data_IF_070373364580
#
_entry.id   IF_070373364580
#
_cell.length_a   1.000
_cell.length_b   1.000
_cell.length_c   1.000
_cell.angle_alpha   90.00
_cell.angle_beta   90.00
_cell.angle_gamma   90.00
#
_symmetry.space_group_name_H-M   'P 1'
#
loop_
_entity.id
_entity.type
_entity.pdbx_description
1 polymer ?
#
# COMPACT_ATOMS: atom_id res chain seq x y z
N UNK A 1 37.68 21.79 -1.61
CA UNK A 1 36.36 22.03 -2.20
C UNK A 1 35.17 21.58 -1.28
N UNK A 2 33.69 22.32 -1.00
CA UNK A 2 33.14 21.98 -0.53
C UNK A 2 31.92 21.16 -1.16
N UNK A 3 31.40 20.31 -0.82
CA UNK A 3 29.97 20.18 -1.56
C UNK A 3 28.65 20.27 -0.65
N UNK A 4 27.62 21.17 -1.36
CA UNK A 4 26.69 21.28 -0.61
C UNK A 4 25.39 20.43 -1.04
N UNK A 5 24.58 20.10 -0.30
CA UNK A 5 23.47 18.92 -0.86
C UNK A 5 22.31 19.68 0.07
N UNK A 6 21.09 20.14 -0.32
CA UNK A 6 19.99 20.67 0.03
C UNK A 6 18.89 19.67 -0.53
N UNK A 7 17.35 20.04 -0.26
CA UNK A 7 15.94 19.90 -0.58
C UNK A 7 15.09 21.09 -1.36
N UNK A 8 14.21 20.77 -2.12
CA UNK A 8 13.39 21.76 -2.63
C UNK A 8 12.24 20.63 -2.98
N UNK A 9 11.42 21.48 -1.84
CA UNK A 9 9.57 20.51 -2.20
C UNK A 9 8.72 21.47 -2.99
N UNK A 10 7.45 21.25 -3.88
CA UNK A 10 6.39 21.65 -4.44
C UNK A 10 5.60 22.46 -3.21
N UNK A 11 5.01 23.76 -3.96
CA UNK A 11 4.11 24.64 -3.07
C UNK A 11 3.26 23.89 -2.18
N UNK A 12 3.02 22.80 -2.33
CA UNK A 12 1.76 22.05 -1.36
C UNK A 12 2.54 21.90 0.25
N UNK A 13 3.83 21.70 0.36
CA UNK A 13 4.58 21.13 1.66
C UNK A 13 5.90 22.46 2.08
N UNK A 14 6.22 22.29 3.09
CA UNK A 14 6.97 23.36 3.25
C UNK A 14 8.15 22.79 4.27
N UNK A 15 9.23 22.51 4.14
CA UNK A 15 10.80 22.06 4.73
C UNK A 15 10.16 23.09 6.08
N UNK A 16 10.42 22.40 6.64
CA UNK A 16 10.42 22.82 8.44
C UNK A 16 11.38 23.55 8.76
N UNK A 17 11.48 24.68 9.79
CA UNK A 17 12.94 25.15 10.39
C UNK A 17 13.17 24.18 10.98
N UNK A 18 14.53 24.11 11.21
CA UNK A 18 15.22 22.51 12.06
C UNK A 18 16.50 22.03 11.53
N UNK A 19 16.62 22.06 9.85
CA UNK A 19 17.49 20.93 9.24
C UNK A 19 18.87 22.03 8.40
N UNK A 20 19.95 21.55 8.71
CA UNK A 20 21.26 22.22 8.16
C UNK A 20 20.77 23.76 6.89
N UNK A 21 21.12 24.61 7.57
CA UNK A 21 21.18 25.64 6.72
C UNK A 21 23.19 25.82 6.03
N UNK A 22 22.51 26.47 4.68
CA UNK A 22 23.71 27.52 4.69
C UNK A 22 23.40 28.88 3.97
N UNK A 23 23.76 29.91 4.68
CA UNK A 23 23.14 31.28 5.10
C UNK A 23 21.58 30.89 4.96
N UNK A 24 20.86 31.27 3.67
CA UNK A 24 19.24 31.34 3.62
C UNK A 24 19.05 30.40 3.02
N UNK A 25 20.17 29.36 2.67
CA UNK A 25 19.64 28.24 1.94
C UNK A 25 19.19 27.23 2.99
N UNK A 26 18.44 25.54 2.58
CA UNK A 26 18.17 24.95 3.18
C UNK A 26 18.91 23.65 2.64
N UNK A 27 20.17 24.07 3.31
CA UNK A 27 21.23 23.02 2.68
C UNK A 27 22.26 22.72 3.82
N UNK A 28 23.23 21.83 3.77
CA UNK A 28 24.37 21.35 4.70
C UNK A 28 25.30 21.48 3.32
N UNK A 29 26.17 22.23 3.87
CA UNK A 29 27.38 22.49 3.15
C UNK A 29 28.77 22.47 3.89
N UNK A 30 29.61 21.50 3.24
CA UNK A 30 30.42 21.17 4.73
C UNK A 30 31.65 20.60 3.32
N UNK A 31 33.05 20.35 3.77
CA UNK A 31 34.12 19.44 3.27
C UNK A 31 34.25 18.18 2.63
N UNK A 32 34.91 17.70 1.89
CA UNK A 32 34.66 16.27 1.22
C UNK A 32 34.87 15.39 2.67
N UNK A 33 36.13 16.53 3.42
CA UNK A 33 36.44 15.00 4.68
C UNK A 33 34.98 15.51 5.88
N UNK A 34 34.40 16.04 5.98
CA UNK A 34 33.21 16.32 6.91
C UNK A 34 32.65 15.80 6.60
N UNK A 35 31.86 15.36 4.90
CA UNK A 35 30.92 14.35 4.16
C UNK A 35 31.26 13.01 4.50
N UNK A 36 32.86 12.42 4.53
CA UNK A 36 33.05 11.27 4.80
C UNK A 36 32.85 10.86 5.79
N UNK A 37 33.18 11.52 6.87
CA UNK A 37 33.03 11.30 7.91
C UNK A 37 31.41 11.70 8.78
N UNK A 38 30.69 12.21 8.32
CA UNK A 38 28.89 12.79 8.33
C UNK A 38 28.32 12.40 7.17
N UNK A 39 27.91 11.47 6.32
CA UNK A 39 27.52 11.10 5.11
C UNK A 39 26.12 11.84 5.11
N UNK A 40 25.50 12.16 6.34
CA UNK A 40 23.97 12.54 6.27
C UNK A 40 23.45 13.77 6.40
N UNK A 41 21.99 14.57 6.20
CA UNK A 41 21.69 15.48 6.64
C UNK A 41 20.28 15.11 6.43
N UNK A 42 19.53 15.86 7.18
CA UNK A 42 17.84 15.55 7.84
C UNK A 42 17.32 16.93 7.24
N UNK A 43 16.06 16.63 6.77
CA UNK A 43 14.99 17.84 7.09
C UNK A 43 13.87 17.23 7.08
N UNK A 44 12.92 17.84 7.92
CA UNK A 44 11.74 18.05 8.32
C UNK A 44 10.92 18.78 7.60
N UNK A 45 9.97 17.71 6.52
CA UNK A 45 8.97 18.44 5.59
C UNK A 45 7.47 18.20 6.03
N UNK A 46 6.77 19.00 6.23
CA UNK A 46 5.05 19.07 6.23
C UNK A 46 4.27 19.85 5.66
N UNK A 47 2.99 19.21 5.32
CA UNK A 47 2.01 19.47 4.76
C UNK A 47 1.20 20.37 5.42
N UNK A 48 0.95 21.78 5.26
CA UNK A 48 -0.44 22.32 6.30
C UNK A 48 -1.57 21.74 5.71
N UNK A 49 -2.43 21.30 6.40
CA UNK A 49 -3.85 20.85 5.95
C UNK A 49 -4.64 22.42 5.30
N UNK A 50 -4.02 23.50 5.38
CA UNK A 50 -4.99 23.99 4.68
C UNK A 50 -4.24 24.01 2.76
N UNK A 51 -3.87 23.44 2.67
CA UNK A 51 -2.82 22.97 1.27
C UNK A 51 -3.69 22.03 0.50
N UNK A 52 -4.41 21.11 1.81
CA UNK A 52 -5.07 19.78 1.13
C UNK A 52 -6.54 20.11 0.26
N UNK A 53 -6.78 19.26 -0.57
CA UNK A 53 -8.04 19.27 -1.22
C UNK A 53 -9.20 17.93 -1.24
N UNK A 54 -10.08 18.26 -1.90
CA UNK A 54 -10.89 16.94 -0.91
C UNK A 54 -11.38 17.10 0.34
N UNK A 55 -12.50 15.80 0.67
CA UNK A 55 -12.97 15.18 1.77
C UNK A 55 -11.86 15.28 2.95
N UNK A 56 -10.31 15.13 2.22
CA UNK A 56 -9.63 14.14 3.04
C UNK A 56 -8.34 14.89 3.44
N UNK A 57 -8.33 16.24 2.30
CA UNK A 57 -7.42 17.35 2.60
C UNK A 57 -6.18 16.88 1.77
N UNK A 58 -6.19 16.14 0.73
CA UNK A 58 -5.22 15.12 0.15
C UNK A 58 -4.34 16.58 -0.48
N UNK A 59 -2.90 16.24 -0.03
CA UNK A 59 -1.54 17.18 -0.84
C UNK A 59 -0.79 15.81 -1.53
N UNK A 60 -0.37 16.47 -2.28
CA UNK A 60 1.30 15.72 -3.21
C UNK A 60 2.61 16.16 -3.26
N UNK A 61 3.40 16.16 -2.25
CA UNK A 61 4.43 16.97 -2.36
C UNK A 61 5.51 16.01 -3.15
N UNK A 62 6.43 16.91 -4.19
CA UNK A 62 7.80 16.39 -4.48
C UNK A 62 8.85 16.47 -3.75
N UNK A 63 9.53 15.81 -3.31
CA UNK A 63 10.76 16.26 -3.02
C UNK A 63 12.15 16.36 -3.87
N UNK A 64 12.35 17.28 -4.49
CA UNK A 64 13.65 17.42 -5.00
C UNK A 64 15.14 17.86 -4.13
N UNK A 65 15.85 16.71 -4.17
CA UNK A 65 17.55 16.91 -3.77
C UNK A 65 18.24 17.74 -4.39
N UNK A 66 18.95 18.58 -3.92
CA UNK A 66 19.97 19.53 -5.12
C UNK A 66 21.31 19.27 -4.38
N UNK A 67 22.16 19.08 -5.37
CA UNK A 67 23.69 18.70 -5.01
C UNK A 67 24.38 20.14 -5.87
N UNK A 68 25.32 20.74 -5.11
CA UNK A 68 26.30 21.47 -5.61
C UNK A 68 28.03 21.54 -5.35
N UNK A 69 28.54 22.02 -5.53
CA UNK A 69 30.08 22.46 -4.82
C UNK A 69 30.39 23.78 -5.25
N UNK A 70 31.53 24.02 -3.99
CA UNK A 70 31.92 24.98 -4.16
C UNK A 70 33.68 25.42 -3.92
N UNK A 71 34.27 25.32 -5.11
CA UNK A 71 36.14 25.56 -5.28
C UNK A 71 36.59 26.67 -5.10
N UNK A 72 37.46 26.93 -4.02
CA UNK A 72 38.33 27.77 -3.79
C UNK A 72 39.68 27.61 -5.11
N UNK A 73 39.87 27.18 -5.81
CA UNK A 73 40.78 26.94 -6.56
C UNK A 73 41.69 27.30 -7.50
N UNK A 74 40.15 27.98 -8.57
CA UNK A 74 40.16 29.12 -9.45
C UNK A 74 38.92 29.87 -9.69
N UNK A 75 39.58 31.42 -9.76
CA UNK A 75 38.27 32.23 -10.70
C UNK A 75 37.55 31.82 -11.26
N UNK A 76 38.04 30.94 -12.32
CA UNK A 76 37.09 30.39 -13.31
C UNK A 76 36.03 29.36 -13.34
N UNK A 77 35.95 28.23 -11.71
CA UNK A 77 35.12 27.43 -11.72
C UNK A 77 34.66 28.04 -10.03
N UNK A 78 34.37 28.92 -9.48
CA UNK A 78 34.49 28.95 -8.37
C UNK A 78 33.18 28.49 -7.43
N UNK A 79 31.98 27.57 -8.56
CA UNK A 79 31.10 26.58 -7.74
C UNK A 79 29.93 26.01 -8.55
N UNK A 80 29.81 25.41 -8.73
CA UNK A 80 28.04 25.01 -9.31
C UNK A 80 27.39 24.08 -9.22
N UNK A 81 26.44 23.74 -9.86
CA UNK A 81 25.25 23.28 -9.42
C UNK A 81 25.41 21.53 -10.61
N UNK A 82 25.24 20.35 -9.82
CA UNK A 82 25.38 19.32 -10.28
C UNK A 82 24.36 18.41 -10.45
N UNK A 83 22.95 18.90 -10.03
CA UNK A 83 22.16 18.15 -9.56
C UNK A 83 21.58 17.08 -10.24
N UNK A 84 21.78 17.52 -11.42
CA UNK A 84 21.68 17.48 -13.23
C UNK A 84 22.38 15.59 -13.32
N UNK A 85 23.54 15.84 -13.13
CA UNK A 85 24.70 15.05 -13.27
C UNK A 85 24.95 13.59 -12.27
N UNK A 86 24.15 13.93 -10.98
CA UNK A 86 24.27 13.15 -10.02
C UNK A 86 23.09 12.43 -10.46
N UNK A 87 22.45 10.95 -10.35
CA UNK A 87 21.76 10.16 -9.95
C UNK A 87 20.86 10.08 -9.07
N UNK A 88 20.20 10.80 -8.81
CA UNK A 88 19.15 11.58 -7.75
C UNK A 88 17.19 11.01 -7.93
N UNK A 89 17.26 10.46 -6.44
CA UNK A 89 16.10 9.63 -6.40
C UNK A 89 14.74 10.90 -5.98
N UNK A 90 13.63 11.33 -6.15
CA UNK A 90 12.64 12.16 -6.25
C UNK A 90 11.53 12.24 -5.55
N UNK A 91 11.77 11.45 -4.52
CA UNK A 91 10.06 10.69 -4.21
C UNK A 91 8.93 11.87 -4.13
N UNK A 92 7.65 11.23 -4.62
CA UNK A 92 6.73 11.62 -3.53
C UNK A 92 6.21 11.53 -2.82
N UNK A 93 5.69 12.33 -1.87
CA UNK A 93 4.64 11.64 -1.00
C UNK A 93 3.55 12.32 -1.09
N UNK A 94 2.35 11.33 -0.66
CA UNK A 94 0.86 11.87 -0.19
C UNK A 94 0.65 11.97 1.19
N UNK A 95 0.32 13.35 1.30
CA UNK A 95 -0.34 13.61 2.73
C UNK A 95 -1.90 14.03 2.89
N UNK A 96 -2.55 13.06 4.14
CA UNK A 96 -3.79 13.51 3.88
C UNK A 96 -4.35 13.92 5.98
N UNK A 97 -5.42 14.33 5.85
CA UNK A 97 -6.48 14.30 6.72
C UNK A 97 -7.16 13.08 7.19
N UNK A 98 -7.66 12.01 6.71
CA UNK A 98 -8.68 11.28 6.43
C UNK A 98 -8.89 10.82 7.36
N UNK A 99 -10.07 10.88 8.23
CA UNK A 99 -10.93 10.76 8.99
C UNK A 99 -11.13 8.85 9.09
N UNK A 100 -10.85 8.32 8.04
CA UNK A 100 -10.38 7.14 7.67
C UNK A 100 -9.51 6.12 8.18
N UNK A 101 -8.34 7.28 8.86
CA UNK A 101 -7.14 6.75 9.17
C UNK A 101 -7.40 7.02 10.21
N UNK A 102 -7.64 6.38 11.85
CA UNK A 102 -7.81 6.65 13.22
C UNK A 102 -6.73 6.60 14.04
N UNK A 103 -5.44 6.11 13.65
CA UNK A 103 -4.52 5.71 14.83
C UNK A 103 -3.26 6.78 14.71
N UNK A 104 -3.73 7.74 13.90
CA UNK A 104 -2.84 9.02 13.72
C UNK A 104 -3.33 10.13 12.60
N UNK A 105 -3.93 10.81 13.09
CA UNK A 105 -4.60 12.02 12.42
C UNK A 105 -3.70 12.82 12.03
N UNK A 106 -3.81 12.79 10.72
CA UNK A 106 -2.78 13.50 9.69
C UNK A 106 -1.49 12.34 9.73
N UNK A 107 -0.71 12.63 8.33
CA UNK A 107 0.27 12.08 8.07
C UNK A 107 0.50 11.70 6.59
N UNK A 108 1.88 11.32 6.18
CA UNK A 108 2.61 11.17 4.65
C UNK A 108 3.02 10.31 4.24
N UNK A 109 2.45 9.23 3.34
CA UNK A 109 3.36 8.31 3.10
C UNK A 109 3.62 8.51 1.26
N UNK A 110 4.75 7.45 0.75
CA UNK A 110 5.11 7.81 -0.18
C UNK A 110 3.70 7.34 -1.59
N UNK A 111 3.73 8.38 -2.39
CA UNK A 111 2.81 8.31 -2.87
C UNK A 111 3.02 7.25 -4.54
N UNK A 112 4.04 7.09 -4.30
CA UNK A 112 5.04 6.35 -6.01
C UNK A 112 5.10 5.09 -5.77
N UNK A 113 4.70 4.64 -4.55
CA UNK A 113 5.35 2.93 -3.78
C UNK A 113 3.80 2.40 -3.68
N UNK A 114 3.50 1.29 -4.83
CA UNK A 114 2.11 0.41 -4.27
C UNK A 114 2.85 -0.49 -2.66
N UNK A 115 2.12 -0.14 -1.86
CA UNK A 115 2.67 -1.20 -0.13
C UNK A 115 2.11 -2.44 -0.72
N UNK A 116 2.48 -3.39 -0.08
CA UNK A 116 2.22 -4.79 -0.04
C UNK A 116 2.02 -5.37 1.26
N UNK A 117 0.81 -5.56 1.21
CA UNK A 117 0.47 -6.64 2.57
C UNK A 117 0.81 -7.62 2.52
N UNK A 118 1.52 -8.65 3.71
CA UNK A 118 2.22 -9.67 3.75
C UNK A 118 1.72 -10.67 4.70
N UNK A 119 1.16 -11.61 4.01
CA UNK A 119 0.37 -13.01 4.99
C UNK A 119 1.54 -13.87 4.86
N UNK A 120 2.70 -13.41 5.88
CA UNK A 120 3.60 -14.84 6.04
C UNK A 120 3.45 -15.64 7.26
N UNK A 121 3.49 -16.91 6.66
CA UNK A 121 2.51 -17.91 7.89
C UNK A 121 4.07 -18.94 8.46
N UNK A 122 5.20 -18.12 7.57
CA UNK A 122 6.08 -18.40 8.50
C UNK A 122 6.73 -17.93 10.10
N UNK A 123 6.43 -16.53 10.05
CA UNK A 123 6.49 -15.68 11.10
C UNK A 123 5.11 -15.81 11.66
N UNK A 124 4.05 -16.08 11.26
CA UNK A 124 2.62 -16.27 12.37
C UNK A 124 2.03 -17.01 11.61
N UNK A 125 1.71 -18.06 12.02
CA UNK A 125 1.28 -19.40 11.88
C UNK A 125 0.06 -19.07 12.30
N UNK A 126 -0.93 -18.18 12.91
CA UNK A 126 -2.32 -17.15 13.15
C UNK A 126 -2.73 -17.18 11.41
N UNK A 127 -2.12 -16.95 10.94
CA UNK A 127 -2.49 -16.96 9.03
C UNK A 127 -2.43 -17.54 8.27
N UNK A 128 -1.72 -19.01 8.63
CA UNK A 128 -1.68 -20.07 8.11
C UNK A 128 -2.79 -20.37 6.95
N UNK A 129 -3.66 -20.36 6.66
CA UNK A 129 -5.02 -20.72 5.81
C UNK A 129 -5.19 -19.96 5.08
N UNK A 130 -5.07 -18.32 5.67
CA UNK A 130 -5.15 -17.16 4.65
C UNK A 130 -4.09 -16.82 3.97
N UNK A 131 -2.61 -17.38 4.15
CA UNK A 131 -1.91 -17.31 3.28
C UNK A 131 -1.67 -18.28 2.23
N UNK A 132 -1.93 -19.58 2.64
CA UNK A 132 -2.09 -20.65 1.44
C UNK A 132 -3.42 -20.27 0.46
N UNK A 133 -4.64 -19.83 1.25
CA UNK A 133 -5.27 -19.36 0.34
C UNK A 133 -5.10 -18.29 -0.48
N UNK A 134 -4.63 -17.22 -0.40
CA UNK A 134 -3.70 -16.31 -1.47
C UNK A 134 -2.89 -16.93 -2.48
N UNK A 135 -1.50 -17.72 -2.13
CA UNK A 135 -1.13 -18.36 -2.28
C UNK A 135 -1.69 -19.20 -3.74
N UNK A 136 -2.95 -20.04 -3.52
CA UNK A 136 -3.36 -20.89 -4.39
C UNK A 136 -3.72 -20.14 -5.25
N UNK A 137 -4.84 -19.34 -5.08
CA UNK A 137 -5.79 -18.09 -5.73
C UNK A 137 -4.24 -17.10 -6.83
N UNK A 138 -2.84 -17.52 -6.84
CA UNK A 138 -1.97 -16.61 -7.83
C UNK A 138 -1.56 -17.84 -8.34
N UNK A 139 -1.42 -19.15 -7.80
CA UNK A 139 -0.59 -20.14 -8.51
C UNK A 139 -1.13 -21.74 -8.64
N UNK A 140 -2.60 -21.92 -8.18
CA UNK A 140 -3.34 -22.76 -8.63
C UNK A 140 -4.52 -22.49 -8.76
N UNK A 141 -4.89 -20.80 -9.39
CA UNK A 141 -6.08 -20.89 -9.50
C UNK A 141 -7.14 -21.70 -9.92
N UNK A 142 -6.99 -22.51 -11.20
CA UNK A 142 -7.62 -23.68 -12.08
C UNK A 142 -7.98 -24.38 -11.31
N UNK A 143 -7.38 -24.76 -10.48
CA UNK A 143 -7.15 -26.33 -9.45
C UNK A 143 -7.82 -26.33 -8.46
N UNK A 144 -7.53 -25.68 -7.40
CA UNK A 144 -7.47 -25.28 -5.99
C UNK A 144 -8.62 -23.99 -5.12
N UNK A 145 -9.17 -23.47 -6.24
CA UNK A 145 -10.18 -22.77 -5.93
C UNK A 145 -11.12 -22.86 -6.82
N UNK A 146 -12.05 -21.93 -5.67
CA UNK A 146 -13.73 -22.37 -6.30
C UNK A 146 -14.11 -20.51 -6.10
N UNK A 147 -15.20 -20.31 -6.97
CA UNK A 147 -16.32 -20.79 -7.61
C UNK A 147 -14.82 -21.63 -9.07
N UNK A 148 -15.34 -22.53 -9.78
CA UNK A 148 -14.84 -23.19 -10.84
C UNK A 148 -14.98 -22.40 -12.01
N UNK A 149 -13.57 -22.05 -12.91
CA UNK A 149 -13.94 -21.43 -14.06
C UNK A 149 -13.59 -21.79 -15.32
N UNK A 150 -14.64 -22.17 -16.37
CA UNK A 150 -14.46 -22.41 -17.74
C UNK A 150 -12.71 -22.02 -18.40
N UNK A 151 -12.54 -20.82 -17.88
CA UNK A 151 -11.06 -19.81 -18.46
C UNK A 151 -10.19 -19.93 -17.64
N UNK A 152 -9.33 -19.79 -17.66
CA UNK A 152 -7.91 -19.79 -16.51
C UNK A 152 -8.05 -18.24 -15.75
N UNK A 153 -7.97 -18.80 -14.53
CA UNK A 153 -8.07 -17.40 -13.76
C UNK A 153 -6.92 -16.42 -13.72
N UNK A 154 -7.75 -15.17 -13.75
CA UNK A 154 -6.58 -14.20 -13.83
C UNK A 154 -6.91 -12.99 -12.38
N UNK A 155 -6.43 -13.80 -11.02
CA UNK A 155 -6.88 -13.14 -9.57
C UNK A 155 -5.89 -11.89 -9.63
N UNK A 156 -6.25 -10.79 -9.36
CA UNK A 156 -5.41 -9.56 -9.33
C UNK A 156 -4.16 -9.55 -7.54
N UNK A 157 -3.52 -8.83 -7.40
CA UNK A 157 -3.20 -8.60 -6.22
C UNK A 157 -1.77 -8.90 -6.65
N UNK A 158 -1.26 -9.15 -7.54
CA UNK A 158 -0.03 -9.86 -7.77
C UNK A 158 0.44 -9.62 -9.65
N UNK A 159 1.61 -9.44 -9.64
CA UNK A 159 1.57 -9.28 -11.16
C UNK A 159 1.73 -10.48 -12.04
N UNK A 160 1.37 -11.21 -13.27
CA UNK A 160 1.04 -9.70 -13.94
C UNK A 160 -0.23 -9.06 -14.06
N UNK A 161 -0.89 -9.51 -12.94
CA UNK A 161 -2.48 -9.08 -12.92
C UNK A 161 -3.23 -7.74 -12.38
N UNK A 162 -2.49 -6.96 -12.05
CA UNK A 162 -2.23 -5.93 -11.57
C UNK A 162 -2.84 -5.52 -9.73
N UNK A 163 -2.71 -4.05 -9.37
CA UNK A 163 -2.97 -4.33 -8.04
C UNK A 163 -4.21 -4.67 -7.38
N UNK A 164 -4.73 -4.69 -5.70
CA UNK A 164 -6.01 -4.55 -5.95
C UNK A 164 -5.86 -3.15 -5.01
N UNK A 165 -7.41 -2.55 -5.19
CA UNK A 165 -7.46 -1.06 -4.98
C UNK A 165 -8.65 -1.22 -3.66
N UNK A 166 -8.46 -0.21 -2.64
CA UNK A 166 -8.72 -0.67 -1.52
C UNK A 166 -10.55 0.17 -1.65
N UNK A 167 -11.36 -0.42 -1.62
CA UNK A 167 -12.89 0.19 -1.11
C UNK A 167 -13.46 0.92 -0.04
N UNK A 168 -13.94 1.76 -0.53
CA UNK A 168 -14.19 2.77 0.85
C UNK A 168 -15.53 3.29 0.18
N UNK A 169 -16.93 3.15 1.58
CA UNK A 169 -18.54 3.36 0.76
C UNK A 169 -18.22 4.69 1.11
N UNK A 170 -19.67 5.29 0.62
CA UNK A 170 -19.90 6.08 1.52
C UNK A 170 -20.48 7.78 -0.07
N UNK A 171 -20.43 6.90 -1.41
CA UNK A 171 -20.31 7.66 -2.79
C UNK A 171 -22.14 8.12 -2.57
N UNK A 172 -22.35 9.33 -2.71
CA UNK A 172 -24.16 9.70 -3.01
C UNK A 172 -24.17 8.92 -4.57
N UNK A 173 -25.50 8.14 -4.72
CA UNK A 173 -25.66 7.45 -5.40
C UNK A 173 -26.29 7.99 -6.80
N UNK A 174 -26.13 9.59 -6.59
CA UNK A 174 -26.22 10.62 -7.75
C UNK A 174 -24.70 10.93 -8.16
N UNK A 175 -23.97 10.75 -7.73
CA UNK A 175 -22.44 11.46 -7.82
C UNK A 175 -21.25 10.00 -8.18
N UNK A 176 -20.92 10.12 -9.32
CA UNK A 176 -19.78 9.40 -9.41
C UNK A 176 -18.38 9.72 -8.57
N UNK A 177 -18.03 9.14 -7.54
CA UNK A 177 -16.87 9.61 -7.12
C UNK A 177 -15.71 8.40 -6.99
N UNK A 178 -14.86 7.97 -7.86
CA UNK A 178 -13.61 7.59 -8.43
C UNK A 178 -12.83 6.58 -6.48
N UNK A 179 -13.00 7.54 -5.93
CA UNK A 179 -12.57 6.69 -4.27
C UNK A 179 -13.73 6.40 -3.74
N UNK A 180 -14.84 6.28 -4.08
CA UNK A 180 -16.09 5.78 -2.98
C UNK A 180 -17.11 4.98 -3.87
N UNK A 181 -17.49 3.79 -3.06
CA UNK A 181 -18.73 3.16 -3.87
C UNK A 181 -19.86 3.78 -2.82
N UNK A 182 -20.86 2.69 -3.76
CA UNK A 182 -22.26 2.74 -3.05
C UNK A 182 -22.19 2.32 -1.33
N UNK A 183 -22.88 2.91 -0.99
CA UNK A 183 -23.00 2.07 0.89
C UNK A 183 -23.37 0.11 0.85
N UNK A 184 -23.04 -0.28 1.40
CA UNK A 184 -23.23 -1.43 1.28
C UNK A 184 -22.47 -2.44 0.31
N UNK A 185 -21.43 -1.91 -0.66
CA UNK A 185 -21.08 -2.69 -1.52
C UNK A 185 -20.22 -3.50 -0.94
N UNK A 186 -19.27 -3.13 0.09
CA UNK A 186 -18.46 -4.21 0.86
C UNK A 186 -19.51 -5.57 1.16
N UNK A 187 -20.65 -5.36 1.82
CA UNK A 187 -21.56 -6.22 2.48
C UNK A 187 -21.74 -7.09 1.39
N UNK A 188 -22.13 -6.53 0.12
CA UNK A 188 -22.69 -7.10 -1.21
C UNK A 188 -21.28 -8.48 -1.47
N UNK A 189 -20.17 -7.63 -1.79
CA UNK A 189 -19.21 -8.77 -1.89
C UNK A 189 -18.93 -9.89 -0.90
N UNK A 190 -18.60 -9.39 0.17
CA UNK A 190 -19.14 -10.87 1.31
C UNK A 190 -20.19 -11.80 1.20
N UNK A 191 -21.35 -10.69 1.18
CA UNK A 191 -22.66 -12.23 1.05
C UNK A 191 -22.20 -12.72 -0.05
N UNK A 192 -22.44 -12.50 -1.38
CA UNK A 192 -21.98 -13.20 -2.49
C UNK A 192 -20.71 -14.59 -2.42
N UNK A 193 -19.44 -13.78 -1.45
CA UNK A 193 -18.42 -15.12 -1.40
C UNK A 193 -18.85 -15.92 -0.29
N UNK A 194 -19.65 -15.44 0.64
CA UNK A 194 -20.22 -16.71 1.40
C UNK A 194 -21.52 -17.45 0.35
N UNK A 195 -22.25 -17.18 -0.26
CA UNK A 195 -22.84 -17.60 -1.01
C UNK A 195 -22.37 -18.75 -1.89
N UNK A 196 -21.40 -18.86 -2.34
CA UNK A 196 -20.62 -19.52 -3.32
C UNK A 196 -20.06 -20.45 -2.55
N UNK A 197 -19.43 -20.17 -1.69
CA UNK A 197 -19.06 -21.10 0.00
C UNK A 197 -19.68 -21.91 0.47
N UNK A 198 -21.47 -21.42 0.50
CA UNK A 198 -22.17 -22.52 1.14
C UNK A 198 -22.71 -23.49 -0.45
N UNK A 199 -22.77 -22.71 -1.41
CA UNK A 199 -22.78 -23.65 -2.71
C UNK A 199 -21.80 -24.75 -2.74
N UNK A 200 -20.46 -24.59 -3.12
CA UNK A 200 -19.79 -25.61 -3.24
C UNK A 200 -19.27 -26.47 -1.84
N UNK A 201 -19.39 -26.19 -0.82
CA UNK A 201 -19.76 -26.90 0.49
C UNK A 201 -20.70 -26.97 1.03
N UNK A 202 -21.95 -27.64 0.93
CA UNK A 202 -22.91 -27.56 1.29
C UNK A 202 -23.72 -28.45 2.47
N UNK A 203 -22.52 -29.53 3.14
CA UNK A 203 -22.64 -30.17 3.96
C UNK A 203 -21.85 -29.31 5.02
N UNK A 204 -20.86 -28.49 4.88
CA UNK A 204 -20.17 -28.00 6.18
C UNK A 204 -21.32 -27.10 7.11
N UNK A 205 -20.81 -26.79 8.14
CA UNK A 205 -21.52 -26.09 9.24
C UNK A 205 -20.75 -25.35 9.74
N UNK A 206 -20.18 -23.97 9.22
CA UNK A 206 -19.48 -23.29 9.30
C UNK A 206 -19.30 -22.68 10.98
N UNK A 207 -20.69 -23.15 11.40
CA UNK A 207 -20.59 -21.89 12.69
C UNK A 207 -20.22 -23.41 13.42
N UNK A 208 -20.71 -24.73 14.03
CA UNK A 208 -19.94 -25.65 14.28
C UNK A 208 -18.68 -25.79 14.58
N UNK A 209 -18.43 -25.98 13.10
CA UNK A 209 -16.71 -26.31 12.72
C UNK A 209 -15.80 -25.06 12.92
N UNK A 210 -16.23 -23.86 13.11
CA UNK A 210 -15.69 -22.59 13.37
C UNK A 210 -14.76 -22.48 12.78
N UNK A 211 -15.54 -22.00 11.35
CA UNK A 211 -14.99 -22.00 9.82
C UNK A 211 -15.59 -20.14 9.83
N UNK A 212 -14.80 -19.42 9.24
CA UNK A 212 -15.37 -18.43 8.17
C UNK A 212 -14.97 -19.00 6.82
N UNK A 213 -15.65 -18.47 5.56
CA UNK A 213 -15.80 -18.07 4.52
C UNK A 213 -14.30 -17.34 3.82
N UNK A 214 -13.36 -17.18 3.62
CA UNK A 214 -12.33 -16.55 3.40
C UNK A 214 -12.67 -16.30 1.68
N UNK A 215 -12.25 -14.99 1.21
CA UNK A 215 -12.44 -14.24 0.21
C UNK A 215 -11.07 -13.75 -0.51
N UNK A 216 -10.93 -14.01 -1.82
CA UNK A 216 -10.01 -13.60 -2.21
C UNK A 216 -9.71 -13.08 -4.13
N UNK A 217 -10.19 -11.73 -4.18
CA UNK A 217 -9.57 -10.64 -3.42
C UNK A 217 -10.88 -10.53 -2.59
N UNK A 218 -10.40 -9.51 -1.57
CA UNK A 218 -11.29 -8.95 -0.45
C UNK A 218 -12.56 -8.46 -0.76
N UNK A 219 -13.59 -8.60 -0.31
CA UNK A 219 -14.79 -7.29 -0.18
C UNK A 219 -14.47 -6.26 -0.11
N UNK A 220 -13.30 -5.90 0.73
CA UNK A 220 -12.87 -4.63 0.88
C UNK A 220 -12.49 -3.88 -0.10
N UNK A 221 -12.18 -4.67 -1.47
CA UNK A 221 -11.26 -4.22 -2.70
C UNK A 221 -12.04 -4.21 -3.76
N UNK A 222 -11.98 -3.20 -4.49
CA UNK A 222 -12.58 -3.13 -5.96
C UNK A 222 -12.98 -3.95 -6.76
N UNK A 223 -12.07 -5.16 -6.74
CA UNK A 223 -12.09 -6.32 -7.43
C UNK A 223 -12.67 -7.38 -6.69
N UNK A 224 -13.23 -7.35 -5.64
CA UNK A 224 -14.05 -8.07 -4.74
C UNK A 224 -14.81 -8.76 -5.80
N UNK A 225 -15.60 -9.86 -4.92
CA UNK A 225 -16.37 -10.98 -6.22
C UNK A 225 -17.53 -10.90 -6.89
N UNK A 226 -18.33 -9.54 -6.60
CA UNK A 226 -19.22 -9.07 -7.44
C UNK A 226 -18.66 -8.33 -9.06
N UNK A 227 -17.55 -8.06 -8.31
CA UNK A 227 -16.82 -7.27 -10.04
C UNK A 227 -15.65 -8.19 -10.56
N UNK A 228 -15.01 -9.40 -9.89
CA UNK A 228 -14.39 -9.81 -10.24
C UNK A 228 -14.28 -10.83 -11.48
N UNK A 229 -15.71 -10.95 -12.32
CA UNK A 229 -16.19 -11.65 -13.23
C UNK A 229 -15.40 -13.40 -13.09
N UNK A 230 -15.47 -13.68 -11.95
CA UNK A 230 -15.37 -15.33 -12.03
C UNK A 230 -13.62 -15.46 -11.49
N UNK A 231 -13.13 -14.16 -11.71
CA UNK A 231 -11.39 -14.31 -10.83
C UNK A 231 -11.63 -13.67 -9.31
N UNK A 232 -12.05 -14.84 -8.71
CA UNK A 232 -11.93 -14.71 -7.26
C UNK A 232 -12.14 -16.12 -7.16
N UNK A 233 -11.30 -16.16 -5.41
CA UNK A 233 -11.02 -17.61 -4.84
C UNK A 233 -11.82 -17.21 -3.65
N UNK A 234 -12.89 -18.55 -2.97
CA UNK A 234 -13.34 -18.32 -1.76
C UNK A 234 -12.94 -19.66 -0.82
N UNK A 235 -13.14 -19.59 0.04
CA UNK A 235 -12.30 -21.12 1.21
C UNK A 235 -12.84 -21.56 2.80
N UNK A 236 -13.46 -22.38 3.15
CA UNK A 236 -13.36 -22.18 4.27
C UNK A 236 -12.79 -22.50 5.48
N UNK A 237 -11.83 -21.51 5.93
CA UNK A 237 -10.58 -21.76 6.72
C UNK A 237 -10.88 -21.58 8.05
N UNK A 238 -10.16 -21.87 9.02
CA UNK A 238 -10.43 -21.59 10.51
C UNK A 238 -10.66 -20.22 10.82
N UNK A 239 -11.74 -19.85 11.72
CA UNK A 239 -12.33 -18.57 11.92
C UNK A 239 -11.40 -17.75 12.58
N UNK A 240 -10.49 -18.23 13.50
CA UNK A 240 -9.67 -17.73 14.12
C UNK A 240 -8.02 -17.23 13.16
N UNK A 241 -8.03 -17.52 11.94
CA UNK A 241 -6.98 -17.52 10.91
C UNK A 241 -7.63 -16.41 10.65
N UNK A 242 -8.79 -16.25 9.80
CA UNK A 242 -9.76 -15.37 9.05
C UNK A 242 -9.81 -13.73 9.56
N UNK A 243 -9.85 -14.21 10.44
CA UNK A 243 -10.11 -12.92 11.63
C UNK A 243 -8.59 -11.96 11.94
N UNK A 244 -7.79 -13.08 12.00
CA UNK A 244 -6.54 -12.41 12.19
C UNK A 244 -6.33 -11.73 11.03
N UNK A 245 -6.00 -12.49 9.65
CA UNK A 245 -5.49 -12.33 8.50
C UNK A 245 -6.97 -10.93 7.89
N UNK A 246 -8.10 -10.49 8.52
CA UNK A 246 -8.92 -9.49 8.44
C UNK A 246 -8.53 -7.79 8.86
N UNK A 247 -8.26 -8.89 10.43
CA UNK A 247 -7.35 -7.79 11.18
C UNK A 247 -6.21 -7.00 10.91
N UNK A 248 -4.73 -7.90 9.97
CA UNK A 248 -4.01 -7.67 9.43
C UNK A 248 -4.22 -6.84 8.27
N UNK A 249 -4.98 -6.64 7.76
CA UNK A 249 -5.66 -5.87 6.39
C UNK A 249 -5.99 -4.45 6.75
N UNK A 250 -7.21 -5.02 8.00
CA UNK A 250 -7.38 -3.48 8.65
C UNK A 250 -6.15 -2.55 9.47
N UNK A 251 -5.38 -3.41 9.96
CA UNK A 251 -4.15 -2.46 10.22
C UNK A 251 -3.72 -2.03 9.26
N UNK A 252 -3.12 -2.75 8.32
CA UNK A 252 -2.19 -2.64 6.94
C UNK A 252 -3.05 -1.43 6.73
N UNK A 253 -4.16 -1.02 6.20
CA UNK A 253 -4.90 0.12 5.96
C UNK A 253 -4.38 1.46 6.71
N UNK A 254 -4.94 1.34 7.92
CA UNK A 254 -4.07 2.47 8.26
C UNK A 254 -2.62 3.04 8.37
N UNK A 255 -1.60 1.55 8.32
CA UNK A 255 -0.48 1.88 8.41
C UNK A 255 0.14 2.67 7.35
N UNK A 256 -0.55 2.00 6.64
CA UNK A 256 0.21 2.83 4.95
C UNK A 256 -0.83 3.79 4.51
N UNK A 257 -1.63 4.47 4.70
CA UNK A 257 -2.87 5.07 4.99
C UNK A 257 -3.68 5.14 3.43
N UNK A 258 -4.09 3.70 3.28
CA UNK A 258 -4.97 3.92 2.19
C UNK A 258 -6.38 4.11 1.62
N UNK A 259 -6.57 5.24 1.04
CA UNK A 259 -7.82 6.39 0.96
C UNK A 259 -8.52 5.15 -0.36
N UNK A 260 -9.48 5.72 -0.46
CA UNK A 260 -10.79 4.70 -1.15
C UNK A 260 -9.71 4.94 -2.49
N UNK A 261 -9.87 3.68 -3.23
CA UNK A 261 -9.41 3.39 -4.69
C UNK A 261 -7.34 3.63 -4.47
N UNK A 262 -6.99 3.37 -3.55
CA UNK A 262 -5.62 3.45 -3.25
C UNK A 262 -5.00 2.04 -3.74
N UNK A 263 -3.88 2.12 -4.64
CA UNK A 263 -3.26 0.90 -5.08
C UNK A 263 -2.41 0.19 -3.67
N UNK A 264 -2.68 -1.23 -3.61
CA UNK A 264 -1.21 -2.39 -3.17
C UNK A 264 -1.70 -3.12 -3.60
N UNK A 265 -0.68 -4.09 -3.45
CA UNK A 265 -0.51 -5.74 -3.94
C UNK A 265 -0.40 -6.62 -2.52
N UNK A 266 -1.02 -8.09 -3.03
CA UNK A 266 -0.56 -8.91 -1.37
C UNK A 266 0.46 -9.94 -2.16
N UNK A 267 1.25 -10.29 -0.85
CA UNK A 267 2.14 -11.08 -1.11
C UNK A 267 1.78 -12.77 0.11
N UNK A 268 2.25 -13.57 -0.44
CA UNK A 268 1.53 -14.99 0.63
C UNK A 268 2.84 -15.37 0.66
N UNK A 269 3.22 -16.52 1.78
CA UNK A 269 4.50 -17.16 1.80
C UNK A 269 3.86 -17.88 2.80
N UNK A 270 2.72 -19.40 2.40
CA UNK A 270 2.31 -20.35 3.06
C UNK A 270 4.02 -21.12 3.69
N UNK A 271 3.99 -21.81 4.38
CA UNK A 271 4.80 -22.75 5.03
C UNK A 271 5.04 -23.75 3.88
N UNK A 272 6.56 -23.77 3.57
CA UNK A 272 6.98 -25.38 3.08
C UNK A 272 6.17 -26.47 2.70
N UNK A 273 5.54 -27.04 4.13
CA UNK A 273 4.95 -28.33 3.95
C UNK A 273 3.51 -28.09 3.56
N UNK A 274 2.98 -26.63 3.54
CA UNK A 274 1.41 -26.12 3.19
C UNK A 274 1.40 -26.47 1.76
N UNK A 275 2.36 -25.46 0.94
CA UNK A 275 2.40 -25.21 -0.87
C UNK A 275 2.04 -26.24 -1.46
N UNK A 276 2.53 -27.39 -1.34
CA UNK A 276 1.75 -28.33 -2.57
C UNK A 276 0.68 -29.26 -1.69
N UNK A 277 -0.07 -29.24 -0.63
CA UNK A 277 -0.97 -29.74 -0.23
C UNK A 277 -2.59 -29.37 -1.49
N UNK A 278 -3.12 -29.91 -1.42
CA UNK A 278 -4.49 -29.20 -2.30
C UNK A 278 -5.47 -28.78 -0.81
N UNK A 279 -6.21 -28.00 -0.78
CA UNK A 279 -7.21 -28.09 0.07
C UNK A 279 -7.99 -28.60 0.37
N UNK A 280 -8.07 -28.73 1.85
CA UNK A 280 -9.42 -29.79 2.27
C UNK A 280 -10.89 -29.55 2.30
N UNK A 281 -10.58 -27.96 2.21
CA UNK A 281 -11.87 -28.09 2.00
C UNK A 281 -11.84 -25.99 1.31
#
# INVERSE_FOLDING_TARGET
>A
MKVRAGVVTTSQCQIQDGGPRDGARIAKNATLATWAAQPEAEWTIHSPKSMGAGKDLVTTCKIMPTVGFDSPQTPATPGGDITADVPLQRPVVKCDTSPLIKNYTGGCVLADVAPVLAFDAVKNDGVKESAKHVWDAYFNADKWTKPESDNPKKVPGHAPYGPLHREVEGANADLVDPDLAPTGTIKKNRTHSISICRTEWPVVRPKEEKLDCDEFPFASTKEGSLSANGNFSVRYINASDNRSSGSQLGGFYQQTRRLGNDPFYVAANPRAQDRDLPPVR
#
